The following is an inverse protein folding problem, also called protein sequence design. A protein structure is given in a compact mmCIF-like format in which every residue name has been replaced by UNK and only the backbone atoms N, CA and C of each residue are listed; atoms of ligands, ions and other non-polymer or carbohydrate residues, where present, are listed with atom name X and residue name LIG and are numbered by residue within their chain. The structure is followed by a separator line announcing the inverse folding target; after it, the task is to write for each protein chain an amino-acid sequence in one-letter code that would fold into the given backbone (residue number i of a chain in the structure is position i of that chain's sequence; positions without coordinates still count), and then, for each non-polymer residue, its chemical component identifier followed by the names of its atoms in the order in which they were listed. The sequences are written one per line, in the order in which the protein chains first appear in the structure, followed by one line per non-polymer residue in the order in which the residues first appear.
data_IF_497763518056
#
_entry.id   IF_497763518056
#
_cell.length_a   1.000
_cell.length_b   1.000
_cell.length_c   1.000
_cell.angle_alpha   90.00
_cell.angle_beta   90.00
_cell.angle_gamma   90.00
#
_symmetry.space_group_name_H-M   'P 1'
#
loop_
_entity.id
_entity.type
_entity.pdbx_description
1 polymer ?
#
# COMPACT_ATOMS: atom_id res chain seq x y z
N UNK A 1 20.74 2.97 20.89
CA UNK A 1 19.28 3.01 21.71
C UNK A 1 19.07 2.70 22.78
N UNK A 2 18.49 3.07 23.78
CA UNK A 2 18.11 2.96 25.12
C UNK A 2 17.04 1.90 25.15
N UNK A 3 17.37 0.86 25.47
CA UNK A 3 16.41 -0.11 25.61
C UNK A 3 15.68 -0.25 26.93
N UNK A 4 14.51 1.06 26.77
CA UNK A 4 13.48 1.04 27.84
C UNK A 4 12.30 0.62 27.34
N UNK A 5 12.79 -0.86 27.38
CA UNK A 5 11.19 -1.27 27.42
C UNK A 5 11.28 -2.78 28.13
N UNK A 6 10.88 -3.36 28.85
CA UNK A 6 10.57 -4.41 29.68
C UNK A 6 10.48 -5.33 28.91
N UNK A 7 10.99 -7.07 29.00
CA UNK A 7 10.70 -8.08 28.00
C UNK A 7 9.30 -8.43 28.48
N UNK A 8 8.15 -7.87 29.01
CA UNK A 8 7.43 -8.49 29.62
C UNK A 8 6.20 -7.24 28.74
N UNK A 9 6.94 -5.92 28.42
CA UNK A 9 5.81 -5.10 28.21
C UNK A 9 5.24 -5.43 26.38
N UNK A 10 3.32 -5.27 26.34
CA UNK A 10 3.11 -5.58 25.64
C UNK A 10 3.62 -4.60 24.05
N UNK A 11 4.25 -4.92 23.77
CA UNK A 11 4.66 -3.56 22.82
C UNK A 11 3.78 -3.87 21.43
N UNK A 12 2.89 -4.43 20.92
CA UNK A 12 1.92 -4.52 19.97
C UNK A 12 0.59 -3.32 20.72
N UNK A 13 0.62 -2.46 19.13
CA UNK A 13 -0.44 -2.07 19.20
C UNK A 13 -1.84 -2.92 19.92
N UNK A 14 -2.25 -2.84 20.64
CA UNK A 14 -2.93 -3.83 21.20
C UNK A 14 -4.40 -3.53 20.46
N UNK A 15 -4.73 -4.63 19.77
CA UNK A 15 -6.27 -4.82 18.99
C UNK A 15 -6.94 -4.23 20.17
N UNK A 16 -6.84 -3.94 21.38
CA UNK A 16 -7.68 -3.57 22.00
C UNK A 16 -7.40 -2.25 22.36
N UNK A 17 -6.58 -1.16 22.39
CA UNK A 17 -6.19 -0.03 22.49
C UNK A 17 -6.35 0.53 21.08
N UNK A 18 -7.04 -0.08 20.20
CA UNK A 18 -7.18 0.43 18.60
C UNK A 18 -8.94 0.41 18.70
N UNK A 19 -9.12 -0.78 19.32
CA UNK A 19 -10.73 -0.54 19.51
C UNK A 19 -11.59 0.46 20.70
N UNK A 20 -10.39 0.59 21.48
CA UNK A 20 -10.82 1.93 22.67
C UNK A 20 -10.94 2.74 21.55
N UNK A 21 -10.13 3.14 20.87
CA UNK A 21 -10.07 4.64 19.90
C UNK A 21 -11.14 4.60 19.00
N UNK A 22 -12.04 3.53 18.63
CA UNK A 22 -13.32 3.04 17.84
C UNK A 22 -14.65 3.02 18.88
N UNK A 23 -14.39 3.04 19.77
CA UNK A 23 -15.24 3.17 20.40
C UNK A 23 -15.68 4.38 20.80
N UNK A 24 -16.57 5.31 19.99
CA UNK A 24 -16.66 6.45 20.13
C UNK A 24 -17.17 7.04 21.63
N UNK A 25 -16.91 6.65 22.24
CA UNK A 25 -17.58 7.13 23.93
C UNK A 25 -16.76 6.01 25.37
N UNK A 26 -15.35 5.55 24.60
CA UNK A 26 -14.25 5.04 25.58
C UNK A 26 -14.80 3.86 26.81
N UNK A 27 -16.31 3.57 26.18
CA UNK A 27 -16.82 2.57 27.44
C UNK A 27 -15.93 1.21 27.05
N UNK A 28 -15.40 1.05 28.76
CA UNK A 28 -14.27 -0.21 29.09
C UNK A 28 -15.51 -1.50 28.09
N UNK A 29 -15.14 -2.30 28.00
CA UNK A 29 -15.26 -3.44 27.11
C UNK A 29 -15.77 -4.74 28.77
N UNK A 30 -16.72 -4.44 29.31
CA UNK A 30 -17.38 -5.27 30.28
C UNK A 30 -17.32 -6.88 29.79
N UNK A 31 -16.79 -8.11 30.39
CA UNK A 31 -17.68 -9.10 30.71
C UNK A 31 -18.88 -9.49 30.86
N UNK A 32 -19.97 -9.85 29.74
CA UNK A 32 -20.74 -10.06 29.64
C UNK A 32 -21.95 -11.18 28.43
N UNK A 33 -21.97 -12.42 29.59
CA UNK A 33 -21.82 -13.98 29.22
C UNK A 33 -23.48 -13.79 28.48
N UNK A 34 -24.75 -12.67 28.74
CA UNK A 34 -25.52 -12.85 27.78
C UNK A 34 -25.75 -12.43 26.50
N UNK A 35 -24.22 -11.82 26.32
CA UNK A 35 -24.07 -11.37 24.71
C UNK A 35 -24.02 -12.42 23.86
N UNK A 36 -24.59 -12.69 22.38
CA UNK A 36 -24.22 -13.24 21.61
C UNK A 36 -22.88 -13.19 20.90
N UNK A 37 -22.09 -14.23 21.34
CA UNK A 37 -20.98 -14.71 20.67
C UNK A 37 -20.00 -13.95 19.91
N UNK A 38 -21.07 -13.88 18.18
CA UNK A 38 -20.66 -13.15 17.03
C UNK A 38 -20.96 -11.60 16.78
N UNK A 39 -21.78 -11.20 18.16
CA UNK A 39 -21.83 -9.76 18.03
C UNK A 39 -21.38 -9.39 19.46
N UNK A 40 -20.25 -10.22 19.62
CA UNK A 40 -19.34 -9.66 21.53
C UNK A 40 -18.29 -9.59 20.96
N UNK A 41 -17.89 -7.96 21.38
CA UNK A 41 -16.83 -7.32 20.80
C UNK A 41 -15.95 -7.45 22.09
N UNK A 42 -16.11 -7.89 23.13
CA UNK A 42 -15.34 -8.10 24.47
C UNK A 42 -14.80 -9.36 24.02
N UNK A 43 -15.32 -10.63 23.65
CA UNK A 43 -14.82 -12.01 23.45
C UNK A 43 -14.34 -12.15 21.90
N UNK A 44 -14.77 -11.17 20.79
CA UNK A 44 -13.93 -11.68 19.67
C UNK A 44 -12.64 -10.95 19.55
N UNK A 45 -12.67 -9.88 20.69
CA UNK A 45 -11.03 -9.20 20.94
C UNK A 45 -10.22 -10.28 21.66
N UNK A 46 -10.40 -11.35 22.15
CA UNK A 46 -9.83 -11.92 23.20
C UNK A 46 -8.83 -12.68 22.03
N UNK A 47 -7.22 -13.10 23.02
CA UNK A 47 -6.65 -13.66 22.64
C UNK A 47 -6.63 -15.12 21.62
N UNK A 48 -8.01 -15.85 22.28
CA UNK A 48 -8.23 -17.33 21.72
C UNK A 48 -9.34 -16.78 20.33
N UNK A 49 -9.91 -15.86 20.10
CA UNK A 49 -10.53 -15.78 18.90
C UNK A 49 -9.67 -14.93 18.00
N UNK A 50 -8.37 -15.54 17.99
CA UNK A 50 -7.40 -14.67 16.77
C UNK A 50 -7.32 -14.72 15.55
N UNK A 51 -7.84 -16.44 15.90
CA UNK A 51 -7.66 -17.18 14.45
C UNK A 51 -9.02 -16.73 13.85
N UNK A 52 -10.19 -16.52 14.27
CA UNK A 52 -11.48 -16.35 13.93
C UNK A 52 -11.53 -14.92 13.11
N UNK A 53 -10.94 -14.02 13.73
CA UNK A 53 -10.63 -12.39 13.16
C UNK A 53 -9.91 -12.51 12.29
N UNK A 54 -8.94 -13.28 11.89
CA UNK A 54 -8.05 -13.80 10.38
C UNK A 54 -8.71 -13.97 9.67
N UNK A 55 -9.78 -15.17 9.52
CA UNK A 55 -11.03 -15.69 8.71
C UNK A 55 -11.90 -14.41 8.31
N UNK A 56 -12.24 -13.42 9.08
CA UNK A 56 -13.05 -12.37 8.87
C UNK A 56 -12.07 -11.63 8.20
N UNK A 57 -11.04 -10.73 8.18
CA UNK A 57 -10.33 -9.84 7.73
C UNK A 57 -10.07 -10.45 6.38
N UNK A 58 -9.46 -11.76 6.08
CA UNK A 58 -9.26 -12.92 4.84
C UNK A 58 -10.59 -12.51 3.97
N UNK A 59 -12.19 -13.13 4.72
CA UNK A 59 -12.75 -12.86 3.89
C UNK A 59 -13.69 -11.77 3.29
N UNK A 60 -13.59 -10.69 4.23
CA UNK A 60 -14.52 -9.48 4.04
C UNK A 60 -14.12 -8.65 2.75
N UNK A 61 -12.84 -8.38 2.70
CA UNK A 61 -12.15 -7.88 1.47
C UNK A 61 -12.15 -8.58 0.26
N UNK A 62 -12.22 -9.79 0.38
CA UNK A 62 -12.35 -11.12 -0.68
C UNK A 62 -13.82 -10.79 -1.67
N UNK A 63 -14.58 -11.20 -0.48
CA UNK A 63 -16.09 -10.73 -1.28
C UNK A 63 -16.23 -9.54 -1.38
N UNK A 64 -16.02 -8.21 -0.82
CA UNK A 64 -16.16 -6.91 -1.58
C UNK A 64 -15.75 -6.53 -2.66
N UNK A 65 -14.73 -7.17 -3.08
CA UNK A 65 -14.09 -7.04 -4.59
C UNK A 65 -14.58 -8.04 -5.95
N UNK A 66 -14.89 -9.20 -4.99
CA UNK A 66 -15.45 -10.43 -6.12
C UNK A 66 -17.08 -10.31 -6.15
N UNK A 67 -17.40 -9.13 -5.78
CA UNK A 67 -19.11 -8.51 -5.56
C UNK A 67 -19.05 -7.51 -6.89
N UNK A 68 -18.11 -7.04 -7.16
CA UNK A 68 -17.64 -5.55 -7.54
C UNK A 68 -16.87 -6.38 -8.85
N UNK A 69 -16.72 -7.53 -9.04
CA UNK A 69 -15.62 -8.03 -10.38
C UNK A 69 -14.43 -7.62 -10.04
N UNK A 70 -13.94 -7.15 -9.22
CA UNK A 70 -12.49 -6.69 -9.32
C UNK A 70 -11.89 -8.06 -9.02
N UNK A 71 -11.14 -9.02 -10.27
CA UNK A 71 -10.22 -9.91 -9.85
C UNK A 71 -8.93 -9.68 -10.83
N UNK A 72 -8.65 -8.78 -11.10
CA UNK A 72 -7.11 -8.19 -11.78
C UNK A 72 -7.08 -6.69 -11.02
N UNK A 73 -5.69 -6.43 -10.30
CA UNK A 73 -5.22 -5.23 -9.66
C UNK A 73 -3.61 -5.30 -10.26
N UNK A 74 -3.44 -3.80 -10.54
CA UNK A 74 -1.86 -3.00 -10.31
C UNK A 74 -2.17 -2.82 -9.18
N UNK A 75 -1.00 -3.34 -8.37
CA UNK A 75 -0.39 -2.59 -6.94
C UNK A 75 0.60 -1.87 -7.27
N UNK A 76 0.03 -0.72 -6.11
CA UNK A 76 1.19 0.28 -6.33
C UNK A 76 1.54 0.69 -5.09
N UNK A 77 2.81 0.51 -5.08
CA UNK A 77 3.17 1.07 -3.19
C UNK A 77 4.25 2.08 -3.76
N UNK A 78 4.77 2.80 -2.47
CA UNK A 78 5.51 4.00 -2.57
C UNK A 78 5.59 5.05 -1.49
N UNK A 79 5.97 6.22 -1.50
CA UNK A 79 6.44 6.84 0.03
C UNK A 79 4.83 7.74 0.40
N UNK A 80 4.07 7.27 1.53
CA UNK A 80 2.93 7.97 2.13
C UNK A 80 3.46 9.56 2.88
N UNK A 81 4.62 9.88 2.05
CA UNK A 81 5.18 11.54 2.85
C UNK A 81 5.46 12.08 1.10
N UNK A 82 5.28 11.77 0.34
CA UNK A 82 5.59 12.29 -0.68
C UNK A 82 3.69 13.15 -1.30
N UNK A 83 3.83 14.68 -1.50
CA UNK A 83 2.86 15.46 -1.29
C UNK A 83 2.51 15.81 -2.85
N UNK A 84 1.58 16.65 -3.30
CA UNK A 84 1.34 16.71 -4.70
C UNK A 84 2.12 18.03 -4.89
N UNK A 85 2.00 18.59 -6.54
CA UNK A 85 3.21 19.65 -6.31
C UNK A 85 2.33 20.71 -5.88
N UNK A 86 1.09 21.36 -5.99
CA UNK A 86 0.53 21.95 -5.30
C UNK A 86 0.79 22.37 -3.56
N UNK A 87 0.37 21.59 -3.02
CA UNK A 87 0.92 21.28 -1.59
C UNK A 87 2.21 21.20 -1.70
N UNK A 88 3.32 21.01 -2.09
CA UNK A 88 4.96 20.82 -1.86
C UNK A 88 5.18 22.49 -1.64
N UNK A 89 4.21 22.82 -2.83
CA UNK A 89 4.46 24.84 -3.16
C UNK A 89 4.57 25.95 -2.06
N UNK A 90 3.07 25.19 -1.35
CA UNK A 90 2.71 25.79 -0.32
C UNK A 90 3.45 25.50 1.01
N UNK A 91 4.23 24.34 0.95
CA UNK A 91 4.57 24.05 1.88
C UNK A 91 5.72 24.65 2.31
N UNK A 92 6.76 24.92 0.85
CA UNK A 92 8.21 25.62 1.06
C UNK A 92 7.60 27.35 1.37
N UNK A 93 6.35 28.03 0.36
CA UNK A 93 6.36 29.44 0.33
C UNK A 93 5.85 29.33 2.69
N UNK A 94 5.27 28.56 2.84
CA UNK A 94 5.12 28.80 4.43
C UNK A 94 6.79 28.69 5.69
N UNK A 95 7.34 27.65 4.67
CA UNK A 95 8.58 27.27 5.22
C UNK A 95 9.67 28.73 5.36
N UNK A 96 9.85 29.25 3.84
CA UNK A 96 10.27 30.53 3.44
C UNK A 96 10.15 31.81 4.62
N UNK A 97 8.43 31.56 4.60
CA UNK A 97 7.92 32.59 5.51
C UNK A 97 8.54 32.76 7.62
N UNK A 98 8.34 31.20 7.40
CA UNK A 98 9.14 30.93 8.94
C UNK A 98 10.12 31.18 9.73
N UNK A 99 10.97 31.15 8.72
CA UNK A 99 12.96 31.01 8.90
C UNK A 99 13.17 30.14 9.34
N UNK A 100 12.47 28.92 9.55
CA UNK A 100 13.04 27.51 10.21
C UNK A 100 13.74 27.27 9.15
N UNK A 101 14.72 26.87 9.39
CA UNK A 101 15.73 26.11 8.61
C UNK A 101 15.41 24.49 8.60
N UNK A 102 15.11 23.71 9.46
CA UNK A 102 14.46 22.67 9.17
C UNK A 102 13.32 22.23 8.27
N UNK A 103 12.14 23.18 8.79
CA UNK A 103 11.58 23.14 7.98
C UNK A 103 11.36 23.71 6.39
N UNK A 104 12.27 24.69 6.02
CA UNK A 104 12.98 24.72 4.91
C UNK A 104 13.52 23.57 4.04
N UNK A 105 14.34 22.77 4.97
CA UNK A 105 14.95 21.41 4.35
C UNK A 105 13.97 20.87 3.71
N UNK A 106 12.84 20.25 4.69
CA UNK A 106 11.74 19.79 4.52
C UNK A 106 11.11 19.58 3.32
N UNK A 107 10.76 21.29 2.94
CA UNK A 107 9.95 21.97 1.90
C UNK A 107 10.62 21.51 0.57
N UNK A 108 11.96 21.75 0.62
CA UNK A 108 13.03 21.31 -0.73
C UNK A 108 12.83 19.85 -0.51
N UNK A 109 12.74 18.89 0.15
CA UNK A 109 12.54 17.51 -0.32
C UNK A 109 11.38 17.28 -0.78
N UNK A 110 10.51 17.72 -0.21
CA UNK A 110 8.88 17.70 -0.35
C UNK A 110 8.66 18.09 -2.06
N UNK A 111 9.11 19.36 -2.78
CA UNK A 111 8.83 19.66 -3.68
C UNK A 111 10.18 19.15 -4.51
N UNK A 112 10.92 18.52 -4.05
CA UNK A 112 11.72 17.03 -5.31
C UNK A 112 10.99 16.19 -5.30
N UNK A 113 10.56 16.17 -4.86
CA UNK A 113 9.96 14.34 -4.23
C UNK A 113 8.51 14.54 -5.10
N UNK A 114 7.71 15.66 -5.03
CA UNK A 114 6.76 15.72 -5.70
C UNK A 114 5.93 15.22 -7.06
N UNK A 115 6.72 15.10 -8.19
CA UNK A 115 7.00 14.70 -8.97
C UNK A 115 6.62 13.32 -9.32
N UNK A 116 7.43 12.67 -8.32
CA UNK A 116 6.57 10.97 -8.29
C UNK A 116 5.10 11.07 -7.93
N UNK A 117 4.60 12.30 -6.90
CA UNK A 117 2.89 12.20 -6.70
C UNK A 117 1.98 12.14 -8.24
N UNK A 118 2.93 13.34 -8.71
CA UNK A 118 1.89 13.13 -10.43
C UNK A 118 2.66 12.02 -11.20
N UNK A 119 3.51 11.42 -11.07
CA UNK A 119 3.98 10.57 -12.04
C UNK A 119 3.47 9.21 -11.47
N UNK A 120 2.89 9.00 -10.21
CA UNK A 120 1.78 7.77 -9.86
C UNK A 120 0.22 8.07 -9.90
N UNK A 121 -0.16 9.19 -10.10
CA UNK A 121 -1.32 10.01 -10.53
C UNK A 121 -1.34 9.70 -12.12
N UNK A 122 -0.65 9.75 -12.69
CA UNK A 122 -0.58 10.08 -14.57
C UNK A 122 -0.54 8.02 -14.92
N UNK A 123 0.11 7.36 -13.57
CA UNK A 123 0.71 5.87 -13.97
C UNK A 123 -1.03 5.42 -13.90
N UNK A 124 -1.33 6.05 -12.57
CA UNK A 124 -3.08 5.60 -12.54
C UNK A 124 -3.87 6.09 -13.10
N UNK A 125 -4.13 6.93 -13.81
CA UNK A 125 -4.72 7.38 -14.70
C UNK A 125 -4.64 6.23 -16.32
N UNK A 126 -3.31 6.13 -16.94
CA UNK A 126 -3.07 5.33 -17.81
C UNK A 126 -3.68 4.03 -17.54
N UNK A 127 -3.04 3.50 -16.64
CA UNK A 127 -4.20 2.10 -16.12
C UNK A 127 -6.06 1.71 -16.60
N UNK A 128 -5.90 3.00 -15.43
CA UNK A 128 -7.76 2.95 -15.53
C UNK A 128 -8.25 3.22 -16.97
N UNK A 129 -8.09 4.45 -17.74
CA UNK A 129 -8.18 4.50 -19.74
C UNK A 129 -8.38 3.46 -20.06
N UNK A 130 -6.89 2.93 -19.72
CA UNK A 130 -7.28 1.48 -20.66
C UNK A 130 -8.29 0.43 -20.49
N UNK A 131 -8.68 0.05 -18.79
CA UNK A 131 -9.23 -0.92 -18.00
C UNK A 131 -10.58 -0.58 -18.42
N UNK A 132 -11.18 1.00 -18.51
CA UNK A 132 -12.28 0.88 -19.06
C UNK A 132 -13.01 1.30 -20.31
N UNK A 133 -12.24 0.81 -21.44
CA UNK A 133 -12.72 0.11 -22.41
C UNK A 133 -12.19 -1.75 -22.58
N UNK A 134 -11.84 -1.80 -22.11
CA UNK A 134 -11.54 -3.22 -22.05
C UNK A 134 -13.31 -4.00 -21.39
N UNK A 135 -13.40 -5.41 -21.56
CA UNK A 135 -14.48 -5.99 -21.10
C UNK A 135 -14.36 -6.38 -19.60
N UNK A 136 -15.46 -6.56 -18.82
CA UNK A 136 -15.60 -6.21 -17.13
C UNK A 136 -14.70 -7.82 -16.79
N UNK A 137 -14.21 -8.72 -17.16
CA UNK A 137 -14.02 -10.12 -17.14
C UNK A 137 -12.25 -9.91 -17.22
N UNK A 138 -11.92 -8.67 -18.09
CA UNK A 138 -10.52 -8.17 -18.56
C UNK A 138 -9.74 -6.79 -17.89
N UNK A 139 -10.95 -6.03 -17.11
CA UNK A 139 -10.71 -4.88 -16.60
C UNK A 139 -9.10 -5.48 -15.81
N UNK A 140 -8.54 -4.18 -15.52
CA UNK A 140 -7.38 -4.01 -14.67
C UNK A 140 -7.90 -2.63 -13.54
N UNK A 141 -7.59 -3.47 -12.37
CA UNK A 141 -7.77 -2.05 -10.99
C UNK A 141 -6.80 -1.57 -10.01
N UNK A 142 -6.59 -0.21 -10.13
CA UNK A 142 -5.45 0.45 -9.38
C UNK A 142 -5.65 0.13 -7.72
N UNK A 143 -4.75 -0.90 -7.11
CA UNK A 143 -5.04 -1.31 -6.05
C UNK A 143 -3.64 -0.87 -5.01
N UNK A 144 -3.82 -0.14 -3.68
CA UNK A 144 -2.67 0.68 -3.13
C UNK A 144 -3.09 0.30 -1.94
N UNK A 145 -2.35 0.56 -1.04
CA UNK A 145 -2.26 0.88 0.74
C UNK A 145 -3.35 1.37 1.19
N UNK A 146 -4.19 2.32 0.20
CA UNK A 146 -4.82 3.39 0.53
C UNK A 146 -4.72 4.48 1.64
N UNK A 147 -2.96 4.38 1.80
CA UNK A 147 -2.87 5.57 2.79
C UNK A 147 -2.36 7.07 1.84
N UNK A 148 -2.05 7.82 2.27
CA UNK A 148 -1.22 9.45 1.76
C UNK A 148 -0.49 8.90 0.50
N UNK A 149 0.22 10.10 -0.27
CA UNK A 149 1.33 10.10 -1.07
C UNK A 149 0.81 9.32 -2.24
N UNK A 150 2.11 8.48 -2.55
CA UNK A 150 1.80 8.04 -3.84
C UNK A 150 0.78 7.08 -3.75
N UNK A 151 0.31 6.33 -3.07
CA UNK A 151 -0.57 5.80 -2.52
C UNK A 151 -1.86 6.51 -3.20
N UNK A 152 -2.22 7.52 -2.65
CA UNK A 152 -3.16 8.75 -2.90
C UNK A 152 -3.17 8.61 -4.32
N UNK A 153 -2.25 9.25 -4.67
CA UNK A 153 -1.88 9.56 -6.19
C UNK A 153 -2.30 8.61 -6.97
N UNK A 154 -1.93 7.28 -6.82
CA UNK A 154 -2.33 6.51 -7.51
C UNK A 154 -3.75 6.09 -8.20
N UNK A 155 -4.61 5.79 -6.57
CA UNK A 155 -5.99 6.00 -6.46
C UNK A 155 -6.22 6.63 -7.29
N UNK A 156 -6.04 8.66 -6.97
CA UNK A 156 -6.66 9.72 -7.80
C UNK A 156 -6.42 9.57 -9.24
N UNK A 157 -5.35 8.96 -9.61
CA UNK A 157 -5.72 8.94 -10.88
C UNK A 157 -6.89 8.33 -11.64
N UNK A 158 -6.99 6.78 -11.19
CA UNK A 158 -8.11 6.13 -11.24
C UNK A 158 -9.44 7.06 -11.05
N UNK A 159 -9.07 7.35 -9.91
CA UNK A 159 -10.40 8.26 -9.47
C UNK A 159 -11.27 9.33 -10.41
N UNK A 160 -9.73 10.23 -11.16
CA UNK A 160 -10.16 11.37 -12.11
C UNK A 160 -11.01 10.87 -13.47
N UNK A 161 -10.77 9.91 -13.86
CA UNK A 161 -11.40 8.88 -14.60
C UNK A 161 -12.78 8.36 -14.49
N UNK A 162 -13.55 8.17 -13.25
CA UNK A 162 -14.38 7.64 -13.03
C UNK A 162 -14.06 6.06 -12.61
N UNK A 163 -12.81 5.64 -12.85
CA UNK A 163 -12.58 4.08 -12.51
C UNK A 163 -12.51 3.64 -10.88
N UNK A 164 -13.16 2.46 -10.87
CA UNK A 164 -13.34 1.68 -9.39
C UNK A 164 -11.68 1.70 -8.97
N UNK A 165 -11.51 1.66 -7.58
CA UNK A 165 -9.73 1.35 -7.22
C UNK A 165 -10.04 0.88 -5.78
N UNK A 166 -9.06 0.43 -5.09
CA UNK A 166 -8.84 -0.69 -4.34
C UNK A 166 -8.01 0.23 -3.58
N UNK A 167 -8.49 0.23 -1.73
CA UNK A 167 -7.53 0.78 -0.76
C UNK A 167 -7.71 -0.17 -0.07
N UNK A 168 -6.35 -0.94 0.70
CA UNK A 168 -5.95 -1.91 1.30
C UNK A 168 -5.23 -0.92 2.76
N UNK A 169 -6.31 -0.58 3.14
CA UNK A 169 -5.89 0.38 4.83
C UNK A 169 -5.07 -0.62 5.84
N UNK A 170 -4.41 -0.05 6.76
CA UNK A 170 -3.91 -0.84 7.98
C UNK A 170 -3.94 0.12 8.87
N UNK A 171 -4.93 -0.74 10.52
CA UNK A 171 -4.81 -0.11 11.71
C UNK A 171 -3.21 0.69 11.89
N UNK A 172 -3.45 1.25 12.29
CA UNK A 172 -1.80 2.19 12.71
C UNK A 172 -2.45 3.55 13.91
N UNK A 173 -1.54 3.75 15.27
CA UNK A 173 -2.10 4.18 15.92
C UNK A 173 -2.24 5.84 15.77
N UNK A 174 -1.42 6.61 14.68
CA UNK A 174 -1.41 7.77 13.98
C UNK A 174 -2.44 7.80 12.43
N UNK A 175 -2.53 6.98 11.97
CA UNK A 175 -3.37 6.71 10.31
C UNK A 175 -5.08 6.34 10.21
N UNK A 176 -5.80 7.21 10.74
CA UNK A 176 -7.27 7.79 11.04
C UNK A 176 -8.08 6.87 10.20
N UNK A 177 -7.77 7.65 8.82
CA UNK A 177 -9.13 7.42 7.43
C UNK A 177 -8.06 6.87 5.76
N UNK A 178 -8.49 6.01 5.10
CA UNK A 178 -8.33 6.06 3.85
C UNK A 178 -8.28 7.17 3.29
N UNK A 179 -7.19 7.53 1.97
CA UNK A 179 -7.53 8.59 1.28
C UNK A 179 -8.68 8.63 0.55
N UNK A 180 -9.12 9.92 -0.02
CA UNK A 180 -10.66 9.84 -0.66
C UNK A 180 -10.61 9.43 -1.67
N UNK A 181 -9.99 9.36 -2.60
CA UNK A 181 -9.88 8.77 -3.76
C UNK A 181 -10.36 7.50 -3.90
N UNK A 182 -9.82 6.62 -2.59
CA UNK A 182 -10.40 5.44 -2.85
C UNK A 182 -12.06 5.10 -2.72
N UNK A 183 -12.32 3.83 -4.07
CA UNK A 183 -14.22 3.80 -4.15
C UNK A 183 -14.39 3.39 -2.75
N UNK A 184 -15.53 4.28 -2.48
CA UNK A 184 -16.11 4.10 -0.60
C UNK A 184 -16.63 2.46 -0.43
N UNK A 185 -16.99 1.68 -1.43
CA UNK A 185 -17.22 0.24 -1.40
C UNK A 185 -16.36 -0.79 -1.26
N UNK A 186 -14.92 -0.26 -1.45
CA UNK A 186 -13.97 -0.82 -1.89
C UNK A 186 -12.20 -0.28 -1.36
N UNK A 187 -12.87 0.13 0.24
CA UNK A 187 -12.40 0.71 1.39
C UNK A 187 -12.21 -0.11 2.50
N UNK A 188 -11.04 -0.96 2.56
CA UNK A 188 -10.99 -1.92 3.39
C UNK A 188 -9.46 -2.00 4.58
N UNK A 189 -9.91 -2.16 6.14
CA UNK A 189 -9.20 -1.58 6.99
C UNK A 189 -8.93 -2.87 7.29
N UNK A 190 -7.28 -3.28 7.53
CA UNK A 190 -7.22 -4.43 8.34
C UNK A 190 -6.23 -4.04 9.60
N UNK A 191 -6.46 -5.30 10.87
CA UNK A 191 -5.21 -5.11 11.47
C UNK A 191 -4.17 -5.69 11.18
N UNK A 192 -3.93 -6.97 10.80
CA UNK A 192 -2.95 -7.83 10.70
C UNK A 192 -2.27 -7.48 9.21
N UNK A 193 -1.20 -7.01 9.54
CA UNK A 193 -0.27 -6.84 7.83
C UNK A 193 0.09 -8.38 7.11
N UNK A 194 0.07 -9.24 7.87
CA UNK A 194 0.02 -10.71 7.27
C UNK A 194 -1.23 -10.43 6.32
N UNK A 195 -2.52 -10.66 6.84
CA UNK A 195 -3.37 -10.30 6.34
C UNK A 195 -4.05 -9.57 4.46
N UNK A 196 -3.50 -8.59 5.14
CA UNK A 196 -3.21 -7.08 4.36
C UNK A 196 -2.14 -7.40 2.97
N UNK A 197 -0.91 -8.31 3.33
CA UNK A 197 -0.04 -8.59 2.64
C UNK A 197 -0.91 -9.46 1.12
N UNK A 198 -1.44 -10.68 2.03
CA UNK A 198 -2.01 -11.90 1.71
C UNK A 198 -3.15 -10.95 0.08
N UNK A 199 -3.37 -10.25 0.65
CA UNK A 199 -5.16 -10.09 -0.27
C UNK A 199 -4.12 -8.59 -1.14
N UNK A 200 -3.12 -8.06 -1.41
CA UNK A 200 -2.36 -6.98 -1.81
C UNK A 200 -1.90 -8.85 -3.11
N UNK A 201 -1.72 -9.70 -2.97
CA UNK A 201 -0.96 -10.77 -3.94
C UNK A 201 -2.42 -11.89 -4.35
N UNK A 202 -3.15 -12.17 -4.22
CA UNK A 202 -4.59 -12.94 -4.32
C UNK A 202 -4.95 -12.21 -5.73
N UNK A 203 -4.51 -11.03 -6.05
CA UNK A 203 -5.27 -10.47 -7.47
C UNK A 203 -4.65 -9.85 -8.36
N UNK A 204 -3.07 -9.38 -7.58
CA UNK A 204 -1.56 -8.69 -8.41
C UNK A 204 -1.82 -9.21 -9.95
N UNK A 205 -1.98 -8.54 -10.40
CA UNK A 205 -1.42 -8.97 -11.84
C UNK A 205 0.03 -8.09 -12.57
N UNK A 206 0.46 -6.71 -11.36
CA UNK A 206 1.55 -6.51 -11.62
C UNK A 206 2.10 -5.75 -10.29
N UNK A 207 3.42 -5.55 -10.19
CA UNK A 207 3.68 -4.48 -8.88
C UNK A 207 4.31 -3.10 -9.50
N UNK A 208 3.65 -2.11 -8.98
CA UNK A 208 4.84 -0.84 -9.28
C UNK A 208 5.36 -0.53 -8.23
N UNK A 209 6.57 0.19 -8.14
CA UNK A 209 7.16 0.78 -6.66
C UNK A 209 7.62 2.00 -6.93
N UNK A 210 7.15 2.45 -6.46
CA UNK A 210 7.79 4.43 -6.72
C UNK A 210 8.67 4.37 -5.70
N UNK A 211 9.11 5.34 -5.33
CA UNK A 211 10.59 5.78 -4.33
C UNK A 211 9.65 5.92 -3.09
N UNK A 212 10.17 4.75 -2.01
CA UNK A 212 9.12 4.45 -0.82
C UNK A 212 10.32 4.35 0.46
N UNK A 213 10.01 4.29 1.66
CA UNK A 213 10.52 3.64 2.97
C UNK A 213 9.99 2.75 3.34
N UNK A 214 10.56 1.96 4.54
CA UNK A 214 10.57 0.79 4.87
C UNK A 214 9.40 -0.05 4.24
N UNK A 215 7.59 0.75 4.11
CA UNK A 215 6.81 -0.26 4.05
C UNK A 215 7.34 -0.73 2.85
N UNK A 216 7.58 0.26 1.74
CA UNK A 216 7.46 0.03 0.36
C UNK A 216 8.86 -0.96 0.28
N UNK A 217 9.73 -0.96 1.05
CA UNK A 217 10.63 -2.08 0.81
C UNK A 217 10.46 -3.34 1.33
N UNK A 218 9.70 -3.73 2.35
CA UNK A 218 9.22 -4.90 2.54
C UNK A 218 8.34 -5.56 2.21
N UNK A 219 7.52 -4.50 0.96
CA UNK A 219 6.60 -5.51 0.01
C UNK A 219 7.21 -5.72 -1.30
N UNK A 220 8.25 -5.06 -1.41
CA UNK A 220 9.17 -5.32 -2.87
C UNK A 220 9.62 -6.25 -2.41
N UNK A 221 10.22 -6.64 -1.10
CA UNK A 221 10.99 -7.86 -1.20
C UNK A 221 10.55 -9.20 -1.32
N UNK A 222 8.98 -9.06 -0.53
CA UNK A 222 8.27 -9.62 -0.21
C UNK A 222 7.34 -10.46 -1.84
N UNK A 223 7.34 -9.71 -3.20
CA UNK A 223 7.15 -9.97 -3.79
C UNK A 223 8.17 -10.85 -4.87
N UNK A 224 9.64 -10.38 -4.66
CA UNK A 224 10.76 -10.37 -5.44
C UNK A 224 10.79 -12.05 -4.74
N UNK A 225 10.72 -12.38 -3.56
CA UNK A 225 10.96 -13.76 -2.89
C UNK A 225 9.56 -14.46 -3.44
N UNK A 226 8.33 -14.44 -3.10
CA UNK A 226 7.49 -14.76 -3.52
C UNK A 226 7.29 -15.52 -5.18
N UNK A 227 7.93 -14.47 -6.37
CA UNK A 227 7.98 -14.86 -7.70
C UNK A 227 9.32 -15.75 -7.69
N UNK A 228 10.34 -15.87 -7.06
CA UNK A 228 11.66 -16.08 -7.10
C UNK A 228 11.53 -17.63 -6.54
N UNK A 229 10.51 -17.52 -6.07
CA UNK A 229 10.05 -19.45 -4.90
C UNK A 229 8.80 -19.42 -5.88
N UNK A 230 8.64 -19.39 -6.39
CA UNK A 230 7.65 -19.77 -7.22
C UNK A 230 6.38 -20.05 -6.75
N UNK A 231 5.89 -19.36 -5.16
CA UNK A 231 4.92 -19.04 -5.04
C UNK A 231 3.50 -18.18 -4.60
N UNK A 232 4.04 -16.99 -5.71
CA UNK A 232 3.23 -16.59 -6.68
C UNK A 232 3.67 -17.25 -8.15
N UNK A 233 2.34 -16.79 -8.90
CA UNK A 233 2.85 -16.45 -9.94
C UNK A 233 3.25 -15.85 -10.54
N UNK A 234 3.97 -15.62 -11.83
CA UNK A 234 4.96 -14.74 -12.53
C UNK A 234 4.32 -13.38 -12.33
N UNK A 235 4.42 -11.84 -12.05
CA UNK A 235 3.69 -10.69 -12.20
C UNK A 235 5.02 -9.75 -12.48
N UNK A 236 5.00 -8.72 -13.43
CA UNK A 236 5.59 -8.04 -13.79
C UNK A 236 5.74 -6.87 -12.95
N UNK A 237 7.41 -6.85 -12.25
CA UNK A 237 7.87 -5.52 -11.23
C UNK A 237 8.44 -4.88 -11.77
N UNK A 238 7.72 -3.30 -11.61
CA UNK A 238 8.31 -2.16 -11.83
C UNK A 238 8.81 -1.43 -10.67
N UNK A 239 10.54 -0.92 -10.78
CA UNK A 239 10.88 -0.32 -9.95
C UNK A 239 10.64 1.20 -10.57
N UNK A 240 9.89 2.38 -10.27
CA UNK A 240 9.64 2.80 -10.69
C UNK A 240 10.81 4.64 -9.92
N UNK A 241 11.12 5.79 -10.94
CA UNK A 241 12.13 6.60 -10.45
C UNK A 241 13.86 5.57 -10.54
N UNK A 242 14.53 5.14 -11.40
CA UNK A 242 15.77 4.42 -11.57
C UNK A 242 16.80 5.33 -10.64
N UNK A 243 16.88 6.69 -10.19
CA UNK A 243 18.42 7.26 -10.10
C UNK A 243 18.06 7.02 -8.27
N UNK A 244 16.27 6.82 -7.83
CA UNK A 244 16.16 6.63 -6.26
C UNK A 244 16.51 4.87 -6.15
N UNK A 245 15.97 3.92 -6.40
CA UNK A 245 16.42 2.40 -6.63
C UNK A 245 18.08 1.98 -6.90
N UNK A 246 18.68 2.84 -7.89
CA UNK A 246 20.25 2.29 -8.10
C UNK A 246 21.10 2.99 -6.93
N UNK A 247 20.74 4.33 -6.29
CA UNK A 247 21.47 4.69 -5.09
C UNK A 247 21.01 4.36 -3.83
N UNK A 248 19.54 3.74 -3.60
CA UNK A 248 19.15 2.93 -2.33
C UNK A 248 19.60 1.45 -2.48
N UNK A 249 19.35 0.56 -3.20
CA UNK A 249 19.86 -0.52 -3.34
C UNK A 249 20.82 -1.25 -4.64
N UNK A 250 21.70 -1.77 -3.92
CA UNK A 250 22.94 -2.20 -5.21
C UNK A 250 22.43 -4.01 -5.56
N UNK A 251 21.66 -4.04 -6.12
CA UNK A 251 21.06 -5.51 -6.07
C UNK A 251 22.17 -6.54 -6.71
N UNK A 252 23.33 -6.15 -7.55
CA UNK A 252 24.55 -6.40 -8.05
C UNK A 252 25.35 -7.36 -6.75
N UNK A 253 25.46 -6.63 -5.56
CA UNK A 253 25.84 -7.31 -4.84
C UNK A 253 24.96 -8.74 -4.15
N UNK A 254 24.14 -8.83 -4.20
CA UNK A 254 23.46 -10.09 -3.65
C UNK A 254 23.79 -11.25 -4.69
N UNK A 255 24.24 -10.81 -6.18
CA UNK A 255 24.95 -11.79 -6.71
C UNK A 255 26.19 -12.27 -6.34
N UNK A 256 26.74 -11.15 -6.30
CA UNK A 256 28.45 -11.09 -5.91
C UNK A 256 28.73 -12.06 -4.88
N UNK A 257 27.92 -11.98 -3.78
CA UNK A 257 28.04 -12.55 -2.39
C UNK A 257 26.95 -14.10 -2.72
N UNK A 258 27.15 -14.60 -3.83
CA UNK A 258 25.97 -15.70 -4.29
C UNK A 258 24.58 -15.54 -3.15
N UNK A 259 23.95 -14.87 -2.65
CA UNK A 259 23.25 -14.89 -2.27
C UNK A 259 21.43 -15.22 -2.82
N UNK A 260 21.83 -14.39 -3.97
CA UNK A 260 20.88 -14.12 -5.11
C UNK A 260 21.48 -14.77 -6.95
N UNK A 261 20.55 -15.54 -7.53
CA UNK A 261 21.22 -15.92 -8.86
C UNK A 261 21.09 -14.75 -9.47
N UNK A 262 22.10 -14.46 -10.79
CA UNK A 262 22.19 -13.63 -11.72
C UNK A 262 20.92 -13.29 -12.47
N UNK A 263 19.95 -14.63 -12.55
CA UNK A 263 18.30 -14.46 -13.31
C UNK A 263 17.32 -13.85 -12.21
N UNK A 264 17.85 -13.71 -11.31
CA UNK A 264 16.61 -13.05 -10.17
C UNK A 264 16.68 -11.62 -10.60
N UNK A 265 18.29 -10.52 -10.79
CA UNK A 265 17.96 -9.54 -11.22
C UNK A 265 16.98 -9.22 -12.31
N UNK A 266 16.71 -10.40 -13.28
CA UNK A 266 15.64 -9.91 -14.09
C UNK A 266 14.30 -10.12 -13.93
N UNK A 267 13.85 -10.00 -12.53
CA UNK A 267 12.30 -10.08 -11.85
C UNK A 267 11.57 -8.48 -12.18
N UNK A 268 12.49 -7.53 -12.26
CA UNK A 268 11.86 -6.56 -12.44
C UNK A 268 12.93 -5.13 -13.14
N UNK A 269 12.24 -4.32 -13.76
CA UNK A 269 12.76 -3.25 -14.43
C UNK A 269 12.39 -2.25 -14.19
N UNK A 270 13.72 -1.60 -14.41
CA UNK A 270 13.43 0.31 -13.86
C UNK A 270 12.70 1.23 -15.08
N UNK A 271 12.26 2.42 -14.71
CA UNK A 271 11.51 3.03 -15.56
C UNK A 271 11.35 4.23 -14.71
N UNK A 272 11.38 5.25 -15.24
CA UNK A 272 11.08 7.08 -15.37
C UNK A 272 9.55 7.90 -15.78
N UNK A 273 8.82 6.78 -16.53
CA UNK A 273 7.53 7.13 -17.41
C UNK A 273 6.30 5.97 -17.18
N UNK A 274 5.41 6.84 -16.73
CA UNK A 274 4.32 6.21 -16.90
C UNK A 274 3.80 5.25 -17.69
N UNK A 275 3.89 5.58 -18.93
CA UNK A 275 3.24 4.85 -20.00
C UNK A 275 4.52 3.77 -20.41
N UNK A 276 5.14 3.93 -19.80
CA UNK A 276 6.66 3.05 -20.51
C UNK A 276 6.32 1.66 -19.33
N UNK A 277 5.92 2.02 -17.94
CA UNK A 277 5.69 1.31 -17.00
C UNK A 277 4.27 0.62 -17.77
N UNK A 278 3.14 1.06 -17.85
CA UNK A 278 2.13 0.54 -18.57
C UNK A 278 2.46 -0.55 -19.71
N UNK A 279 3.54 -0.25 -20.62
CA UNK A 279 3.85 -0.96 -21.69
C UNK A 279 4.40 -2.24 -21.24
N UNK A 280 5.29 -1.67 -20.30
CA UNK A 280 6.14 -3.59 -19.45
C UNK A 280 4.60 -4.19 -19.37
N UNK A 281 4.01 -3.58 -18.58
CA UNK A 281 2.95 -4.52 -17.91
C UNK A 281 1.96 -5.42 -19.20
N UNK A 282 1.67 -4.50 -19.90
CA UNK A 282 1.07 -4.91 -21.37
C UNK A 282 1.50 -6.24 -22.32
N UNK A 283 3.05 -5.59 -22.16
CA UNK A 283 3.67 -6.42 -23.21
C UNK A 283 3.90 -7.86 -22.46
N UNK A 284 4.01 -8.38 -20.80
CA UNK A 284 4.03 -9.15 -20.02
C UNK A 284 2.44 -10.00 -20.55
N UNK A 285 1.59 -9.65 -20.72
CA UNK A 285 0.19 -10.46 -20.60
C UNK A 285 -0.09 -10.35 -22.27
N UNK A 286 0.44 -9.36 -23.11
CA UNK A 286 -0.18 -9.33 -24.28
C UNK A 286 -1.41 -9.04 -24.95
N UNK A 287 -1.47 -7.99 -24.23
CA UNK A 287 -2.91 -6.64 -23.77
C UNK A 287 -2.68 -5.65 -25.10
#
# INVERSE_FOLDING_TARGET
MEANTQLNDSRLADAWAELQSHAAGGNALHADAYRLAFADPEFLLRRETRGIRFQLEMLKPDLGQAEQGIENTVVVYGSARFVAPDEAATQLAEAEASGDEVRLQRAHQAVRNARYYDLARQFGRVVAEHSERQPPADRIYICTGGGPGIMEAANRGAHDVGALNVGLNIALPHEQSGNRFISPSLSFKFHYFALRKMHFMMRAKALVAFPGGFGTLDELFEVLTLVQTKKAKPVPIVLFGTDYWKRLVNFEVLVEEGTISAQDLKLFHYTDNPQEAWELIKSFYQL
#
